data_IF_944467117687
#
_entry.id   IF_944467117687
#
_cell.length_a   1.000
_cell.length_b   1.000
_cell.length_c   1.000
_cell.angle_alpha   90.00
_cell.angle_beta   90.00
_cell.angle_gamma   90.00
#
_symmetry.space_group_name_H-M   'P 1'
#
loop_
_entity.id
_entity.type
_entity.pdbx_description
1 polymer ?
#
# COMPACT_ATOMS: atom_id res chain seq x y z
N UNK A 1 -9.49 17.40 8.25
CA UNK A 1 -9.17 16.01 7.02
C UNK A 1 -7.56 15.45 7.06
N UNK A 2 -7.29 14.24 7.34
CA UNK A 2 -6.40 13.68 6.79
C UNK A 2 -6.07 13.78 6.12
N UNK A 3 -4.65 14.80 5.18
CA UNK A 3 -4.16 15.25 3.82
C UNK A 3 -3.39 13.86 3.81
N UNK A 4 -3.08 12.48 4.47
CA UNK A 4 -2.29 11.39 4.17
C UNK A 4 -3.27 10.46 3.66
N UNK A 5 -4.07 10.40 4.40
CA UNK A 5 -4.99 8.96 3.67
C UNK A 5 -5.84 9.43 2.16
N UNK A 6 -5.79 11.45 1.80
CA UNK A 6 -6.43 11.46 0.76
C UNK A 6 -5.25 11.24 -0.25
N UNK A 7 -3.89 11.78 0.13
CA UNK A 7 -2.66 11.18 -1.11
C UNK A 7 -2.58 9.67 -1.26
N UNK A 8 -2.73 9.39 -0.41
CA UNK A 8 -2.58 7.21 -0.06
C UNK A 8 -3.49 6.62 -1.03
N UNK A 9 -4.99 7.47 -1.43
CA UNK A 9 -6.21 6.98 -1.79
C UNK A 9 -5.85 7.72 -3.34
N UNK A 10 -5.15 8.94 -3.54
CA UNK A 10 -4.60 9.06 -4.91
C UNK A 10 -4.09 8.40 -5.50
N UNK A 11 -2.85 8.00 -5.00
CA UNK A 11 -2.16 7.46 -5.30
C UNK A 11 -2.01 5.73 -5.74
N UNK A 12 -3.31 4.88 -5.14
CA UNK A 12 -3.79 4.25 -4.83
C UNK A 12 -4.83 3.90 -6.07
N UNK A 13 -5.32 4.90 -6.28
CA UNK A 13 -7.01 5.08 -6.92
C UNK A 13 -6.73 4.15 -8.03
N UNK A 14 -6.49 3.71 -8.50
CA UNK A 14 -6.41 3.09 -9.65
C UNK A 14 -5.57 1.11 -9.31
N UNK A 15 -5.52 1.06 -8.12
CA UNK A 15 -5.30 -0.11 -7.86
C UNK A 15 -6.45 -1.02 -6.91
N UNK A 16 -6.90 -1.95 -7.64
CA UNK A 16 -7.80 -2.52 -6.92
C UNK A 16 -7.70 -3.39 -5.34
N UNK A 17 -6.65 -3.75 -5.58
CA UNK A 17 -5.75 -4.94 -4.27
C UNK A 17 -5.92 -4.08 -2.98
N UNK A 18 -5.68 -2.93 -2.89
CA UNK A 18 -5.67 -2.23 -1.51
C UNK A 18 -6.77 -1.73 -1.30
N UNK A 19 -6.23 -1.86 0.62
CA UNK A 19 -7.60 -1.15 1.48
C UNK A 19 -6.79 -0.23 2.46
N UNK A 20 -7.19 1.07 2.11
CA UNK A 20 -6.35 2.04 3.24
C UNK A 20 -7.34 2.95 4.06
N UNK A 21 -6.81 2.58 5.48
CA UNK A 21 -8.11 3.08 6.39
C UNK A 21 -7.15 3.94 7.59
N UNK A 22 -7.82 4.65 8.61
CA UNK A 22 -7.46 5.31 9.61
C UNK A 22 -8.21 4.59 10.89
N UNK A 23 -6.99 4.71 11.73
CA UNK A 23 -7.84 4.25 13.07
C UNK A 23 -8.13 5.19 13.97
N UNK A 24 -8.04 6.32 13.66
CA UNK A 24 -8.98 8.00 13.98
C UNK A 24 -7.46 8.68 14.91
N UNK A 25 -5.98 8.42 14.83
CA UNK A 25 -5.17 8.95 15.46
C UNK A 25 -4.59 9.71 13.92
N UNK A 26 -4.95 9.91 13.46
CA UNK A 26 -4.26 10.70 12.00
C UNK A 26 -3.24 9.84 11.62
N UNK A 27 -3.12 8.69 12.37
CA UNK A 27 -2.20 7.49 10.70
C UNK A 27 -3.18 6.58 10.00
N UNK A 28 -2.16 6.09 9.13
CA UNK A 28 -3.22 5.57 7.72
C UNK A 28 -2.28 4.37 7.78
N UNK A 29 -3.02 3.36 7.54
CA UNK A 29 -2.64 1.90 7.27
C UNK A 29 -3.22 1.23 5.89
N UNK A 30 -2.53 0.29 5.34
CA UNK A 30 -2.57 0.04 3.92
C UNK A 30 -2.44 -1.28 4.30
N UNK A 31 -3.17 -2.15 4.18
CA UNK A 31 -3.37 -3.81 3.75
C UNK A 31 -3.76 -4.31 2.05
N UNK A 32 -2.75 -4.93 1.40
CA UNK A 32 -3.11 -5.23 -0.11
C UNK A 32 -3.36 -7.16 -0.20
N UNK A 33 -4.14 -6.76 -0.41
CA UNK A 33 -5.25 -8.34 -1.27
C UNK A 33 -4.57 -8.74 -2.62
N UNK A 34 -3.12 -9.61 -2.54
CA UNK A 34 -2.81 -9.89 -3.56
C UNK A 34 -3.59 -11.48 -4.58
N UNK A 35 -4.83 -11.74 -3.44
CA UNK A 35 -5.31 -13.29 -4.36
C UNK A 35 -6.57 -12.37 -5.13
N UNK A 36 -6.75 -10.75 -4.86
CA UNK A 36 -8.11 -10.95 -5.94
C UNK A 36 -7.84 -10.15 -7.17
N UNK A 37 -6.60 -10.33 -7.80
CA UNK A 37 -6.04 -10.21 -9.34
C UNK A 37 -7.13 -10.84 -10.57
N UNK A 38 -8.15 -9.64 -10.88
CA UNK A 38 -8.89 -10.77 -11.89
C UNK A 38 -8.37 -10.89 -13.18
N UNK A 39 -9.43 -12.25 -13.17
CA UNK A 39 -8.63 -13.38 -14.34
C UNK A 39 -7.62 -13.38 -15.31
N UNK A 40 -6.71 -13.75 -15.24
CA UNK A 40 -6.45 -14.48 -16.38
C UNK A 40 -4.46 -15.09 -17.04
N UNK A 41 -4.11 -14.47 -16.04
CA UNK A 41 -2.68 -14.45 -15.96
C UNK A 41 -1.84 -15.18 -15.05
N UNK A 42 -1.53 -16.65 -15.39
CA UNK A 42 -0.06 -16.69 -14.35
C UNK A 42 0.69 -16.03 -12.72
N UNK A 43 0.18 -16.69 -11.85
CA UNK A 43 0.87 -16.62 -10.63
C UNK A 43 1.67 -15.05 -10.78
N UNK A 44 1.25 -14.05 -10.92
CA UNK A 44 1.81 -12.61 -11.02
C UNK A 44 2.10 -12.49 -9.44
N UNK A 45 3.51 -12.66 -9.72
CA UNK A 45 4.03 -12.62 -7.84
C UNK A 45 3.26 -12.02 -7.10
N UNK A 46 2.78 -12.17 -6.55
CA UNK A 46 2.30 -11.06 -5.02
C UNK A 46 3.16 -10.13 -4.67
N UNK A 47 4.45 -10.72 -4.77
CA UNK A 47 5.63 -9.76 -4.42
C UNK A 47 5.90 -8.55 -5.53
N UNK A 48 5.31 -8.95 -7.11
CA UNK A 48 5.47 -7.55 -7.88
C UNK A 48 4.41 -6.64 -7.33
N UNK A 49 3.13 -7.44 -6.95
CA UNK A 49 1.84 -6.28 -7.03
C UNK A 49 2.23 -5.51 -5.52
N UNK A 50 2.79 -6.06 -4.57
CA UNK A 50 3.21 -5.42 -3.61
C UNK A 50 3.97 -4.03 -3.86
N UNK A 51 5.53 -4.56 -4.54
CA UNK A 51 6.66 -3.70 -4.90
C UNK A 51 5.67 -2.76 -6.29
N UNK A 52 5.40 -2.90 -6.19
CA UNK A 52 4.43 -1.83 -7.60
C UNK A 52 3.76 -0.74 -6.64
N UNK A 53 2.46 -1.13 -5.57
CA UNK A 53 1.81 -0.55 -4.72
C UNK A 53 2.78 0.39 -3.60
N UNK A 54 3.99 -0.38 -3.37
CA UNK A 54 5.18 1.17 -2.67
C UNK A 54 5.87 1.76 -3.92
N UNK A 55 5.57 1.45 -4.64
CA UNK A 55 6.31 1.56 -6.41
C UNK A 55 5.45 3.59 -6.23
N UNK A 56 4.36 3.35 -6.38
CA UNK A 56 2.79 4.31 -6.62
C UNK A 56 3.08 5.31 -5.77
N UNK A 57 3.43 4.52 -4.52
CA UNK A 57 3.54 5.46 -3.26
C UNK A 57 4.90 6.65 -3.02
N UNK A 58 5.58 5.87 -3.09
CA UNK A 58 7.08 6.57 -3.60
C UNK A 58 6.98 7.93 -4.29
N UNK A 59 5.83 7.62 -6.00
CA UNK A 59 6.16 8.80 -6.67
C UNK A 59 5.20 9.58 -5.94
N UNK A 60 3.86 9.45 -5.21
CA UNK A 60 3.64 10.64 -4.42
C UNK A 60 4.35 11.34 -2.75
N UNK A 61 5.83 10.85 -2.82
CA UNK A 61 6.94 11.49 -1.18
C UNK A 61 6.00 10.44 -0.29
N UNK A 62 4.90 8.93 -0.50
CA UNK A 62 5.15 8.79 0.54
C UNK A 62 5.70 7.36 0.82
N UNK A 63 5.72 6.50 2.07
CA UNK A 63 6.33 5.65 1.97
C UNK A 63 5.48 4.56 2.97
N UNK A 64 5.90 3.43 3.28
CA UNK A 64 5.55 2.65 4.21
C UNK A 64 6.78 2.09 5.27
N UNK A 65 5.72 2.50 6.76
CA UNK A 65 6.79 1.76 7.56
C UNK A 65 7.48 0.71 7.77
N UNK A 66 8.60 0.25 8.18
CA UNK A 66 9.28 -1.15 8.51
C UNK A 66 9.95 -1.38 7.16
N UNK A 67 9.93 -0.46 6.27
CA UNK A 67 11.24 -0.56 4.98
C UNK A 67 10.82 -2.18 4.22
N UNK A 68 12.00 -2.71 4.24
CA UNK A 68 11.76 -4.15 3.34
C UNK A 68 10.84 -5.11 4.26
N UNK A 69 10.68 -4.74 5.70
CA UNK A 69 10.04 -6.17 6.19
C UNK A 69 8.10 -5.47 5.70
N UNK A 70 8.03 -4.49 5.68
CA UNK A 70 6.71 -4.28 5.00
C UNK A 70 6.26 -4.19 3.78
N UNK A 71 7.28 -4.63 3.12
CA UNK A 71 7.32 -5.99 1.79
C UNK A 71 6.56 -7.16 2.34
N UNK A 72 7.14 -7.86 3.39
CA UNK A 72 6.59 -9.01 3.90
C UNK A 72 5.39 -9.03 4.57
N UNK A 73 5.32 -7.90 5.22
CA UNK A 73 3.96 -7.72 6.16
C UNK A 73 2.52 -7.69 5.29
N UNK A 74 2.75 -7.36 4.10
CA UNK A 74 1.88 -6.60 2.83
C UNK A 74 1.23 -7.89 2.32
N UNK A 75 2.62 -8.87 1.93
CA UNK A 75 2.62 -10.33 1.45
C UNK A 75 1.39 -11.25 2.18
N UNK A 76 1.91 -11.08 3.71
CA UNK A 76 1.21 -12.41 5.03
C UNK A 76 -0.16 -11.20 4.87
N UNK A 77 -0.77 -10.38 4.19
CA UNK A 77 -2.49 -9.49 4.24
C UNK A 77 -2.24 -9.09 5.70
N UNK A 78 -0.91 -8.53 6.17
CA UNK A 78 -0.63 -7.55 7.55
C UNK A 78 -0.91 -6.40 7.00
N UNK A 79 -1.47 -5.35 7.92
CA UNK A 79 -1.44 -3.81 7.89
C UNK A 79 -0.12 -3.46 8.18
N UNK A 80 -0.19 -2.33 7.14
CA UNK A 80 1.67 -1.46 7.44
C UNK A 80 0.80 -0.02 7.23
N UNK A 81 1.60 0.62 7.86
CA UNK A 81 1.41 2.57 8.21
C UNK A 81 2.49 2.96 7.12
N UNK A 82 1.14 3.95 6.49
CA UNK A 82 1.64 5.00 5.49
C UNK A 82 2.60 6.16 6.36
N UNK A 83 3.48 6.34 5.72
CA UNK A 83 4.50 7.32 6.28
C UNK A 83 4.75 8.44 4.93
N UNK A 84 5.33 9.88 5.21
CA UNK A 84 5.58 10.62 4.68
C UNK A 84 7.33 10.03 4.17
N UNK A 85 7.87 10.41 3.18
CA UNK A 85 8.99 9.96 2.93
C UNK A 85 9.91 11.71 4.48
N UNK A 86 10.68 11.13 4.55
CA UNK A 86 11.53 12.35 5.12
C UNK A 86 12.75 12.66 3.63
N UNK A 87 12.53 14.13 3.60
CA UNK A 87 13.03 15.03 2.85
C UNK A 87 14.88 14.89 2.87
#
# INVERSE_FOLDING_TARGET
MNSLIYEARMALRDVMEVNIYSQGNDKVYLTVFPELVWEGTEKTQPEKVVRNVIGLLHDMNLDVAGGDAAVKTLLDEGAVEIVRKAA
#
